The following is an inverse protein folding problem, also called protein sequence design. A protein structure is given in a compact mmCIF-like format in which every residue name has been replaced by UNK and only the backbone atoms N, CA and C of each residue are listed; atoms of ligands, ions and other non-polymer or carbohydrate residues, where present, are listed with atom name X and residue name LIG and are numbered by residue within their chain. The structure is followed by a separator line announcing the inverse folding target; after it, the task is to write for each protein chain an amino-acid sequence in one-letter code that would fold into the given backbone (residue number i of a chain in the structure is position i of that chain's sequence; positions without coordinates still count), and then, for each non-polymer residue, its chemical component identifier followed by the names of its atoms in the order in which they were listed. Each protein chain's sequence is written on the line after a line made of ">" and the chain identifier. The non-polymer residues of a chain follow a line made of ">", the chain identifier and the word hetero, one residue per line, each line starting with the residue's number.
data_IF_387875346698
#
_entry.id   IF_387875346698
#
_cell.length_a   1.000
_cell.length_b   1.000
_cell.length_c   1.000
_cell.angle_alpha   90.00
_cell.angle_beta   90.00
_cell.angle_gamma   90.00
#
_symmetry.space_group_name_H-M   'P 1'
#
loop_
_entity.id
_entity.type
_entity.pdbx_description
1 polymer ?
#
# COMPACT_ATOMS: atom_id res chain seq x y z
N UNK A 1 -5.87 40.56 15.74
CA UNK A 1 -6.42 39.38 15.31
C UNK A 1 -5.03 37.75 15.65
N UNK A 2 -5.68 37.59 16.46
CA UNK A 2 -4.71 36.24 17.02
C UNK A 2 -4.18 35.07 15.87
N UNK A 3 -3.28 35.02 15.31
CA UNK A 3 -3.36 34.05 14.22
C UNK A 3 -2.80 32.78 15.20
N UNK A 4 -3.68 32.13 15.29
CA UNK A 4 -3.51 30.77 15.83
C UNK A 4 -2.29 30.06 15.15
N UNK A 5 -1.51 30.08 16.08
CA UNK A 5 0.20 29.72 15.45
C UNK A 5 -0.35 27.60 15.49
N UNK A 6 -0.82 27.18 15.00
CA UNK A 6 -0.83 25.89 15.43
C UNK A 6 0.91 25.16 14.99
N UNK A 7 1.15 23.49 15.56
CA UNK A 7 2.29 23.20 15.76
C UNK A 7 2.62 23.18 14.18
N UNK A 8 4.37 23.51 14.44
CA UNK A 8 5.08 23.40 13.25
C UNK A 8 5.25 21.64 12.59
N UNK A 9 5.50 21.49 11.59
CA UNK A 9 5.89 20.20 11.50
C UNK A 9 6.83 20.24 10.51
N UNK A 10 8.26 19.74 10.03
CA UNK A 10 9.03 19.92 9.32
C UNK A 10 9.42 18.42 8.98
N UNK A 11 9.14 18.18 7.36
CA UNK A 11 9.56 17.42 6.52
C UNK A 11 11.25 17.62 6.57
N UNK A 12 11.85 16.64 7.19
CA UNK A 12 12.90 17.02 7.24
C UNK A 12 14.15 16.28 6.31
N UNK A 13 13.69 14.99 5.55
CA UNK A 13 13.84 14.05 4.45
C UNK A 13 12.70 14.38 3.46
N UNK A 14 13.43 14.42 2.17
CA UNK A 14 12.22 14.07 1.04
C UNK A 14 12.01 12.64 1.36
N UNK A 15 10.90 12.58 0.37
CA UNK A 15 10.68 10.73 0.16
C UNK A 15 11.23 10.63 -1.42
N UNK A 16 11.97 9.97 -1.23
CA UNK A 16 12.99 9.12 -2.28
C UNK A 16 13.64 10.53 -3.03
N UNK A 17 13.85 11.11 -3.31
CA UNK A 17 14.32 12.28 -3.83
C UNK A 17 13.47 13.49 -4.01
N UNK A 18 11.89 13.40 -3.71
CA UNK A 18 11.05 14.41 -3.93
C UNK A 18 10.15 15.17 -2.49
N UNK A 19 9.85 16.24 -3.22
CA UNK A 19 9.59 17.33 -1.89
C UNK A 19 8.30 16.81 -2.28
N UNK A 20 7.89 16.89 -0.51
CA UNK A 20 6.19 16.96 -0.30
C UNK A 20 5.42 18.28 -0.74
N UNK A 21 4.53 17.93 -1.37
CA UNK A 21 3.75 19.23 -2.30
C UNK A 21 2.70 19.70 -0.99
N UNK A 22 3.41 20.64 -0.36
CA UNK A 22 2.37 21.30 0.98
C UNK A 22 1.38 22.03 0.56
N UNK A 23 1.20 23.04 -0.69
CA UNK A 23 -0.04 23.26 -1.18
C UNK A 23 -1.57 22.66 -0.94
N UNK A 24 -1.19 21.32 -1.29
CA UNK A 24 -2.03 20.04 -0.72
C UNK A 24 -2.51 19.67 0.53
N UNK A 25 -1.55 19.90 1.60
CA UNK A 25 -1.59 19.69 2.89
C UNK A 25 -2.54 20.89 3.45
N UNK A 26 -3.63 20.32 3.12
CA UNK A 26 -4.70 21.44 3.73
C UNK A 26 -5.60 20.46 5.55
N UNK A 27 -4.73 20.69 6.99
CA UNK A 27 -5.46 20.00 7.51
C UNK A 27 -6.87 20.47 7.90
N UNK A 28 -7.94 20.37 8.76
CA UNK A 28 -8.65 20.83 9.49
C UNK A 28 -8.63 21.32 11.15
N UNK A 29 -7.26 20.53 11.22
CA UNK A 29 -6.80 21.60 12.18
C UNK A 29 -5.65 22.26 12.23
N UNK A 30 -4.73 23.57 12.43
CA UNK A 30 -4.28 24.62 12.29
C UNK A 30 -2.63 24.19 12.18
N UNK A 31 -2.72 23.16 11.44
CA UNK A 31 -0.96 22.43 11.23
C UNK A 31 -0.51 23.62 10.33
N UNK A 32 1.03 23.92 10.47
CA UNK A 32 1.87 24.56 9.67
C UNK A 32 2.64 23.41 8.87
N UNK A 33 2.62 23.39 7.87
CA UNK A 33 4.26 22.32 7.17
C UNK A 33 5.01 23.10 6.90
N UNK A 34 6.34 22.95 6.77
CA UNK A 34 7.57 23.01 6.13
C UNK A 34 8.49 22.07 5.62
N UNK A 35 9.11 21.84 4.64
CA UNK A 35 10.71 21.64 4.26
C UNK A 35 12.07 22.29 4.60
N UNK A 36 11.89 23.47 5.06
CA UNK A 36 12.92 24.50 5.42
C UNK A 36 13.66 23.74 7.11
N UNK A 37 14.48 23.65 6.57
CA UNK A 37 15.20 22.57 7.68
C UNK A 37 16.27 23.87 8.68
N UNK A 38 16.25 25.07 8.10
CA UNK A 38 16.84 26.15 9.22
C UNK A 38 15.78 26.59 10.23
N UNK A 39 14.26 25.55 9.92
CA UNK A 39 13.02 26.13 10.96
C UNK A 39 13.18 24.75 11.77
N UNK A 40 14.48 24.15 11.87
CA UNK A 40 14.29 23.10 12.90
C UNK A 40 14.36 23.53 14.31
N UNK A 41 14.77 24.47 15.12
CA UNK A 41 14.51 25.12 16.30
C UNK A 41 13.20 25.24 16.38
N UNK A 42 12.26 25.85 15.84
CA UNK A 42 10.81 26.17 15.67
C UNK A 42 10.10 25.14 15.60
N UNK A 43 10.64 23.86 15.07
CA UNK A 43 9.28 22.57 15.10
C UNK A 43 8.69 22.05 15.71
N UNK A 44 7.70 21.54 16.25
CA UNK A 44 7.27 21.26 16.82
C UNK A 44 7.55 19.61 16.86
N UNK A 45 7.27 19.05 15.46
CA UNK A 45 7.57 18.09 15.38
C UNK A 45 8.34 17.58 13.90
N UNK A 46 9.24 16.99 14.11
CA UNK A 46 10.41 16.72 12.99
C UNK A 46 10.03 15.47 12.19
N UNK A 47 9.51 15.07 11.13
CA UNK A 47 9.24 13.89 10.29
C UNK A 47 10.64 13.38 9.19
N UNK A 48 10.85 12.23 9.79
CA UNK A 48 11.67 11.72 9.00
C UNK A 48 11.23 10.45 7.99
N UNK A 49 11.51 10.37 6.62
CA UNK A 49 10.75 9.59 5.93
C UNK A 49 12.39 8.59 5.84
N UNK A 50 12.16 7.17 6.44
CA UNK A 50 13.34 6.21 7.08
C UNK A 50 13.75 5.85 5.76
N UNK A 51 13.64 5.18 4.64
CA UNK A 51 13.72 4.97 3.56
C UNK A 51 14.79 6.23 3.15
N UNK A 52 14.95 6.62 3.19
CA UNK A 52 15.85 8.30 3.13
C UNK A 52 16.68 8.65 3.68
N UNK A 53 16.33 8.59 4.98
CA UNK A 53 17.73 8.35 6.13
C UNK A 53 18.54 7.37 6.03
N UNK A 54 18.56 6.72 5.07
CA UNK A 54 19.60 5.60 5.48
C UNK A 54 20.68 5.93 5.02
N UNK A 55 21.91 5.89 6.51
CA UNK A 55 23.14 6.56 6.24
C UNK A 55 23.26 7.78 6.44
N UNK A 56 22.73 8.73 6.88
CA UNK A 56 22.35 9.81 7.26
C UNK A 56 22.21 9.90 9.15
N UNK A 57 23.03 11.11 9.66
CA UNK A 57 22.92 11.51 10.83
C UNK A 57 21.52 12.32 11.00
N UNK A 58 21.16 11.81 12.14
CA UNK A 58 19.93 12.88 12.60
C UNK A 58 20.58 14.36 13.65
N UNK A 59 19.83 14.95 13.03
CA UNK A 59 19.98 16.57 13.73
C UNK A 59 20.16 16.40 15.36
N UNK A 60 20.60 17.85 15.43
CA UNK A 60 20.09 17.84 17.14
C UNK A 60 19.19 17.80 17.57
N UNK A 61 18.54 16.98 18.47
CA UNK A 61 16.79 17.22 18.90
C UNK A 61 16.71 18.69 19.66
N UNK A 62 15.85 19.79 19.71
CA UNK A 62 15.53 20.37 20.66
C UNK A 62 14.84 19.68 21.88
N UNK A 63 14.39 21.10 22.92
CA UNK A 63 13.24 20.57 23.54
C UNK A 63 12.15 20.51 23.29
N UNK A 64 10.82 20.10 23.81
CA UNK A 64 9.67 20.17 23.05
C UNK A 64 9.17 19.55 21.99
N UNK A 65 10.23 18.88 21.37
CA UNK A 65 10.25 18.44 19.73
C UNK A 65 9.82 17.14 20.08
N UNK A 66 8.66 16.61 18.91
CA UNK A 66 8.58 14.92 18.93
C UNK A 66 9.52 14.66 17.73
N UNK A 67 10.07 13.44 17.55
CA UNK A 67 10.36 13.28 16.44
C UNK A 67 9.50 12.01 16.07
N UNK A 68 8.73 12.23 14.73
CA UNK A 68 8.34 10.92 13.82
C UNK A 68 8.75 10.21 12.47
N UNK A 69 8.59 9.51 12.77
CA UNK A 69 9.47 8.30 11.32
C UNK A 69 8.30 7.88 10.75
N UNK A 70 8.44 8.26 9.22
CA UNK A 70 6.99 7.56 8.37
C UNK A 70 8.29 6.84 7.18
N UNK A 71 7.30 5.44 7.37
CA UNK A 71 7.94 4.83 5.86
C UNK A 71 6.16 3.74 5.24
N UNK A 72 6.45 3.73 4.19
CA UNK A 72 5.56 3.04 3.60
C UNK A 72 6.40 1.56 3.06
N UNK A 73 7.49 1.38 3.27
CA UNK A 73 8.42 0.51 2.78
C UNK A 73 8.09 -0.72 4.11
N UNK A 74 8.53 -2.24 3.98
CA UNK A 74 8.68 -3.25 4.80
C UNK A 74 9.67 -2.96 5.59
N UNK A 75 9.76 -3.27 7.38
CA UNK A 75 10.79 -4.51 7.87
C UNK A 75 11.88 -4.97 7.35
N UNK A 76 11.45 -5.92 6.29
CA UNK A 76 12.74 -6.82 5.68
C UNK A 76 13.16 -5.85 4.82
N UNK A 77 13.01 -5.30 3.94
CA UNK A 77 13.82 -4.18 3.50
C UNK A 77 14.42 -3.52 3.65
N UNK A 78 13.95 -3.07 4.94
CA UNK A 78 14.30 -1.92 5.96
C UNK A 78 14.24 -1.91 7.58
N UNK A 79 15.82 -2.54 7.71
CA UNK A 79 15.73 -3.25 9.43
C UNK A 79 15.23 -2.87 10.56
N UNK A 80 15.90 -1.76 10.39
CA UNK A 80 15.29 -0.36 11.30
C UNK A 80 14.39 -0.34 12.01
N UNK A 81 13.29 -0.61 10.59
CA UNK A 81 12.19 -0.69 11.41
C UNK A 81 11.59 -1.48 12.24
N UNK A 82 12.44 -2.76 12.13
CA UNK A 82 12.43 -3.85 13.21
C UNK A 82 13.29 -3.48 14.87
N UNK A 83 14.23 -2.74 14.23
CA UNK A 83 15.42 -2.50 15.56
C UNK A 83 14.44 -1.67 16.57
N UNK A 84 14.15 -2.61 17.73
CA UNK A 84 13.52 -1.12 18.88
C UNK A 84 14.35 -0.65 19.30
N UNK A 85 15.80 -0.66 19.64
CA UNK A 85 16.52 0.30 20.37
C UNK A 85 16.64 1.76 18.95
N UNK A 86 16.88 1.21 17.89
CA UNK A 86 16.57 2.41 16.95
C UNK A 86 15.51 3.09 17.01
N UNK A 87 14.20 2.34 17.26
CA UNK A 87 12.90 3.06 17.22
C UNK A 87 12.18 3.55 18.38
N UNK A 88 13.29 3.55 19.04
CA UNK A 88 12.55 4.44 20.93
C UNK A 88 13.13 5.90 20.42
N UNK A 89 14.31 6.06 19.82
CA UNK A 89 14.08 7.57 19.33
C UNK A 89 12.90 8.30 18.90
N UNK A 90 11.85 7.50 18.42
CA UNK A 90 10.87 8.63 17.23
C UNK A 90 9.52 8.41 18.71
N UNK A 91 8.86 9.66 19.02
CA UNK A 91 7.97 9.19 20.13
C UNK A 91 6.62 9.27 18.53
N UNK A 92 6.86 9.41 17.71
CA UNK A 92 5.32 8.93 17.02
C UNK A 92 5.96 8.16 15.83
N UNK A 93 5.26 6.99 15.67
CA UNK A 93 5.61 6.27 14.37
C UNK A 93 3.98 6.05 13.62
N UNK A 94 4.66 6.57 11.47
CA UNK A 94 4.20 6.45 10.24
C UNK A 94 3.93 5.60 9.57
N UNK A 95 3.09 4.42 9.39
CA UNK A 95 3.54 3.16 8.78
C UNK A 95 2.52 2.49 8.41
N UNK A 96 2.67 1.27 7.67
CA UNK A 96 1.26 0.50 7.05
C UNK A 96 1.15 -0.56 8.10
N UNK A 97 2.23 -0.60 9.42
CA UNK A 97 1.51 -1.27 10.73
C UNK A 97 1.05 -0.94 11.71
N UNK A 98 -0.14 -1.97 12.11
CA UNK A 98 -1.54 -1.09 12.61
C UNK A 98 -1.02 -0.81 14.14
N UNK A 99 -0.04 -1.49 14.56
CA UNK A 99 0.71 -0.73 16.14
C UNK A 99 1.38 0.90 15.39
N UNK A 100 1.31 1.49 14.63
CA UNK A 100 1.85 2.72 14.21
C UNK A 100 0.70 3.40 15.08
N UNK A 101 1.79 4.83 15.66
CA UNK A 101 0.70 5.50 16.20
C UNK A 101 -0.29 6.64 15.38
N UNK A 102 0.23 6.63 13.97
CA UNK A 102 -0.63 7.13 13.15
C UNK A 102 -0.32 5.42 12.19
N UNK A 103 -1.46 5.11 12.26
CA UNK A 103 -1.50 3.81 11.07
C UNK A 103 -1.88 4.49 9.59
N UNK A 104 -0.58 3.69 8.50
CA UNK A 104 -0.90 4.48 7.24
C UNK A 104 -0.93 3.34 6.73
N UNK A 105 -1.93 2.64 5.75
CA UNK A 105 -1.97 1.50 4.98
C UNK A 105 -2.12 2.31 3.72
N UNK A 106 -2.16 1.03 2.66
CA UNK A 106 -2.41 1.64 1.38
C UNK A 106 -3.59 1.93 0.60
N UNK A 107 -4.58 1.93 2.15
CA UNK A 107 -5.85 2.28 1.26
C UNK A 107 -6.53 3.68 2.01
N UNK A 108 -7.32 4.20 1.94
CA UNK A 108 -7.40 5.07 2.72
C UNK A 108 -9.22 5.78 2.73
N UNK A 109 -9.37 6.57 2.63
CA UNK A 109 -10.68 7.74 2.18
C UNK A 109 -11.34 7.30 1.28
N UNK A 110 -12.44 6.75 1.02
CA UNK A 110 -13.51 6.23 -0.03
C UNK A 110 -13.14 4.80 -0.62
N UNK A 111 -12.25 4.46 -0.40
CA UNK A 111 -11.62 2.83 -1.06
C UNK A 111 -12.95 1.70 -0.82
N UNK A 112 -13.94 2.14 0.34
CA UNK A 112 -15.15 1.09 0.30
C UNK A 112 -16.14 1.66 -0.85
N UNK A 113 -16.43 2.49 -0.86
CA UNK A 113 -16.93 3.12 -2.27
C UNK A 113 -16.09 2.08 -3.65
N UNK A 114 -14.68 2.46 -3.60
CA UNK A 114 -14.35 2.45 -5.39
C UNK A 114 -14.07 0.75 -5.47
N UNK A 115 -14.40 -0.66 -3.86
CA UNK A 115 -14.45 -2.07 -3.96
C UNK A 115 -15.50 -1.99 -4.30
N UNK A 116 -16.78 -1.48 -4.39
CA UNK A 116 -18.00 -1.86 -4.81
C UNK A 116 -18.36 -1.69 -6.17
N UNK A 117 -17.72 -0.84 -7.01
CA UNK A 117 -17.59 -1.13 -8.13
C UNK A 117 -17.70 -2.19 -9.19
N UNK A 118 -18.47 -2.57 -9.86
CA UNK A 118 -18.82 -3.47 -10.41
C UNK A 118 -18.09 -3.96 -12.06
N UNK A 119 -17.58 -4.92 -11.90
CA UNK A 119 -16.43 -5.89 -12.92
C UNK A 119 -16.64 -5.55 -14.22
N UNK A 120 -15.80 -4.98 -14.94
CA UNK A 120 -15.81 -4.91 -16.10
C UNK A 120 -15.43 -6.45 -17.36
N UNK A 121 -16.42 -6.31 -18.05
CA UNK A 121 -16.32 -7.51 -19.21
C UNK A 121 -14.35 -8.06 -19.56
N UNK A 122 -14.32 -9.19 -19.59
CA UNK A 122 -12.88 -9.92 -19.73
C UNK A 122 -12.58 -10.25 -20.80
N UNK A 123 -11.13 -9.29 -21.23
CA UNK A 123 -11.63 -9.07 -22.45
C UNK A 123 -9.87 -9.60 -23.00
N UNK A 124 -9.10 -9.66 -22.14
CA UNK A 124 -7.60 -10.02 -22.30
C UNK A 124 -7.86 -11.65 -22.91
N UNK A 125 -6.85 -12.37 -23.68
CA UNK A 125 -6.71 -13.59 -23.78
C UNK A 125 -5.80 -14.17 -22.63
N UNK A 126 -5.00 -13.81 -22.25
CA UNK A 126 -3.97 -14.20 -21.51
C UNK A 126 -5.30 -13.97 -19.99
N UNK A 127 -4.94 -14.92 -19.03
CA UNK A 127 -5.65 -15.06 -17.81
C UNK A 127 -5.67 -13.78 -16.77
N UNK A 128 -4.22 -13.37 -16.89
CA UNK A 128 -3.30 -13.10 -15.27
C UNK A 128 -2.79 -11.80 -16.18
N UNK A 129 -3.03 -10.51 -15.37
CA UNK A 129 -1.75 -9.49 -15.52
C UNK A 129 -1.06 -9.58 -14.27
N UNK A 130 0.54 -8.66 -14.73
CA UNK A 130 1.54 -8.60 -13.68
C UNK A 130 1.70 -7.08 -13.86
N UNK A 131 2.13 -6.42 -12.36
CA UNK A 131 2.67 -5.56 -12.68
C UNK A 131 4.25 -4.88 -11.71
N UNK A 132 5.33 -4.84 -12.05
CA UNK A 132 6.19 -5.06 -11.64
C UNK A 132 7.31 -4.25 -11.83
N UNK A 133 8.02 -2.77 -11.04
CA UNK A 133 8.86 -2.15 -11.77
C UNK A 133 10.20 -2.43 -10.64
N UNK A 134 9.60 -2.58 -9.76
CA UNK A 134 10.63 -2.66 -8.49
C UNK A 134 11.63 -3.56 -8.65
N UNK A 135 13.12 -3.54 -8.45
CA UNK A 135 13.94 -5.36 -8.67
C UNK A 135 14.04 -5.40 -6.89
N UNK A 136 13.14 -4.77 -5.92
CA UNK A 136 13.20 -5.78 -4.41
C UNK A 136 12.48 -6.95 -4.74
N UNK A 137 12.94 -7.99 -4.70
CA UNK A 137 12.71 -9.37 -4.47
C UNK A 137 12.95 -10.27 -3.01
N UNK A 138 12.93 -9.69 -1.85
CA UNK A 138 12.86 -10.45 -0.67
C UNK A 138 11.96 -11.87 -0.17
N UNK A 139 10.60 -11.18 -1.19
CA UNK A 139 9.65 -12.55 -1.20
C UNK A 139 10.12 -13.45 -2.32
N UNK A 140 10.71 -13.27 -3.36
CA UNK A 140 11.04 -14.42 -4.01
C UNK A 140 10.35 -13.95 -5.01
N UNK A 141 8.96 -13.35 -5.38
CA UNK A 141 8.02 -13.22 -6.39
C UNK A 141 8.52 -13.44 -7.63
N UNK A 142 9.76 -12.94 -7.94
CA UNK A 142 10.56 -13.06 -9.56
C UNK A 142 10.90 -14.16 -10.17
N UNK A 143 11.37 -14.96 -9.26
CA UNK A 143 11.32 -16.34 -9.32
C UNK A 143 10.06 -17.33 -9.72
N UNK A 144 9.10 -17.26 -8.48
CA UNK A 144 7.93 -17.57 -8.47
C UNK A 144 6.65 -17.13 -10.01
N UNK A 145 6.90 -16.48 -10.60
CA UNK A 145 6.49 -15.52 -11.18
C UNK A 145 6.59 -16.33 -12.71
N UNK A 146 8.56 -16.29 -12.66
CA UNK A 146 9.28 -16.90 -13.50
C UNK A 146 8.71 -18.33 -13.79
N UNK A 147 8.76 -18.98 -12.88
CA UNK A 147 7.86 -20.62 -12.95
C UNK A 147 6.78 -20.46 -13.33
N UNK A 148 5.71 -19.53 -12.73
CA UNK A 148 4.30 -19.45 -13.25
C UNK A 148 4.23 -19.49 -14.49
N UNK A 149 4.67 -18.35 -15.55
CA UNK A 149 4.88 -18.05 -16.90
C UNK A 149 5.23 -19.35 -17.77
N UNK A 150 5.66 -20.88 -17.51
CA UNK A 150 6.04 -21.78 -17.68
C UNK A 150 4.72 -22.81 -18.00
N UNK A 151 3.69 -22.22 -17.24
CA UNK A 151 2.63 -23.33 -16.76
C UNK A 151 1.13 -22.16 -17.49
N UNK A 152 1.38 -21.00 -17.42
CA UNK A 152 0.15 -20.10 -17.53
C UNK A 152 0.40 -19.30 -18.79
N UNK A 153 -0.26 -18.91 -19.30
CA UNK A 153 0.18 -17.25 -19.90
C UNK A 153 -0.28 -16.23 -18.86
N UNK A 154 1.11 -15.31 -19.03
CA UNK A 154 1.16 -13.64 -17.87
C UNK A 154 1.15 -12.87 -19.02
N UNK A 155 0.57 -11.78 -18.50
CA UNK A 155 1.28 -9.99 -19.77
C UNK A 155 1.47 -9.57 -18.50
N UNK A 156 2.70 -9.19 -18.92
CA UNK A 156 3.69 -8.52 -17.51
C UNK A 156 4.11 -7.19 -18.62
N UNK A 157 3.70 -6.02 -17.69
CA UNK A 157 3.55 -4.86 -17.79
C UNK A 157 5.16 -4.07 -17.65
N UNK A 158 5.47 -4.17 -15.90
CA UNK A 158 6.67 -3.39 -15.76
C UNK A 158 7.49 -3.63 -16.26
N UNK A 159 8.49 -3.31 -15.14
CA UNK A 159 10.39 -3.41 -15.91
C UNK A 159 10.40 -4.70 -15.52
N UNK A 160 10.39 -5.91 -14.95
CA UNK A 160 10.69 -6.73 -14.48
C UNK A 160 9.52 -7.90 -15.10
N UNK A 161 10.13 -9.01 -15.63
CA UNK A 161 9.20 -9.58 -16.78
C UNK A 161 8.54 -9.45 -17.71
N UNK A 162 9.12 -7.88 -17.94
CA UNK A 162 8.35 -7.31 -19.43
C UNK A 162 7.84 -8.25 -20.72
N UNK A 163 6.75 -8.59 -20.94
CA UNK A 163 6.19 -8.93 -22.46
C UNK A 163 5.45 -8.20 -23.29
N UNK A 164 4.89 -7.20 -22.33
CA UNK A 164 3.59 -6.69 -22.87
C UNK A 164 3.75 -4.92 -22.46
N UNK A 165 2.97 -4.29 -23.11
CA UNK A 165 2.77 -2.67 -23.20
C UNK A 165 1.60 -2.02 -22.51
N UNK A 166 2.05 -0.98 -21.92
CA UNK A 166 0.23 -0.72 -21.65
C UNK A 166 -0.34 0.09 -23.30
N UNK A 167 -1.54 -0.45 -23.63
CA UNK A 167 -2.04 0.56 -24.94
C UNK A 167 -2.09 2.04 -24.20
N UNK A 168 -1.95 3.07 -25.25
CA UNK A 168 -1.39 4.38 -25.08
C UNK A 168 -0.62 4.94 -23.88
N UNK A 169 -0.93 6.58 -24.11
CA UNK A 169 -0.10 6.99 -22.56
C UNK A 169 0.02 6.46 -21.55
N UNK A 170 0.86 6.63 -20.43
CA UNK A 170 0.94 5.99 -19.29
C UNK A 170 0.40 6.97 -18.56
N UNK A 171 -0.37 6.73 -17.76
CA UNK A 171 -1.48 7.78 -16.80
C UNK A 171 -1.00 7.48 -15.48
N UNK A 172 -0.24 6.68 -14.69
CA UNK A 172 0.15 6.03 -13.72
C UNK A 172 -0.88 5.17 -13.33
N UNK A 173 -1.22 5.15 -12.22
CA UNK A 173 -2.42 3.98 -11.36
C UNK A 173 -4.01 4.10 -12.30
N UNK A 174 -4.23 5.18 -12.83
CA UNK A 174 -5.06 5.05 -13.98
C UNK A 174 -5.41 4.24 -15.18
N UNK A 175 -4.02 3.95 -15.53
CA UNK A 175 -3.78 3.30 -16.77
C UNK A 175 -3.62 1.58 -16.19
N UNK A 176 -2.83 1.53 -14.82
CA UNK A 176 -2.52 0.35 -14.75
C UNK A 176 -4.42 -0.54 -14.23
N UNK A 177 -5.06 0.19 -13.27
CA UNK A 177 -6.25 -0.04 -13.44
C UNK A 177 -7.12 -0.23 -14.92
N UNK A 178 -7.19 0.52 -15.34
CA UNK A 178 -8.00 0.11 -16.49
C UNK A 178 -7.22 -0.82 -17.13
N UNK A 179 -6.13 -1.37 -17.08
CA UNK A 179 -5.47 -2.79 -17.55
C UNK A 179 -5.69 -3.94 -16.94
N UNK A 180 -5.25 -3.82 -15.80
CA UNK A 180 -6.10 -4.84 -14.91
C UNK A 180 -7.23 -5.09 -15.09
N UNK A 181 -8.69 -4.38 -15.08
CA UNK A 181 -9.97 -4.18 -15.16
C UNK A 181 -10.43 -5.45 -16.23
N UNK A 182 -9.47 -6.02 -17.55
CA UNK A 182 -9.53 -6.65 -18.67
C UNK A 182 -9.36 -8.10 -18.04
N UNK A 183 -8.52 -8.30 -17.17
CA UNK A 183 -8.06 -9.77 -17.08
C UNK A 183 -8.92 -10.47 -15.63
N UNK A 184 -8.70 -11.68 -15.86
CA UNK A 184 -9.49 -12.41 -14.74
C UNK A 184 -8.73 -12.47 -13.54
N UNK A 185 -8.01 -12.71 -13.74
CA UNK A 185 -6.50 -12.60 -12.31
C UNK A 185 -5.62 -11.56 -12.35
N UNK A 186 -5.01 -10.92 -11.54
CA UNK A 186 -4.02 -10.25 -11.16
C UNK A 186 -2.71 -10.67 -10.17
N UNK A 187 -1.93 -10.72 -10.69
CA UNK A 187 -0.70 -11.36 -9.90
C UNK A 187 -0.13 -10.10 -8.87
N UNK A 188 -0.63 -10.08 -7.83
CA UNK A 188 -0.72 -9.11 -6.55
C UNK A 188 0.33 -9.95 -5.39
N UNK A 189 1.49 -9.92 -5.86
CA UNK A 189 2.70 -10.19 -4.99
C UNK A 189 3.46 -8.89 -4.58
N UNK A 190 3.91 -9.12 -3.19
CA UNK A 190 4.83 -8.12 -2.32
C UNK A 190 5.87 -8.27 -2.44
N UNK A 191 6.70 -7.08 -2.43
CA UNK A 191 8.02 -7.49 -2.92
C UNK A 191 9.01 -8.15 -1.36
N UNK A 192 8.45 -8.33 -0.11
CA UNK A 192 9.07 -9.30 0.97
C UNK A 192 7.38 -9.77 1.58
N UNK A 193 7.43 -10.44 2.28
CA UNK A 193 6.52 -10.73 3.43
C UNK A 193 6.76 -10.46 4.67
N UNK A 194 6.06 -9.94 5.38
CA UNK A 194 6.22 -8.94 6.20
C UNK A 194 4.61 -8.79 7.07
N UNK A 195 4.39 -8.80 8.21
CA UNK A 195 3.08 -8.63 8.67
C UNK A 195 2.68 -7.25 8.44
N UNK A 196 1.31 -7.23 8.16
CA UNK A 196 0.53 -5.93 7.78
C UNK A 196 0.86 -5.21 6.30
N UNK A 197 1.98 -5.89 6.06
CA UNK A 197 2.76 -5.40 4.63
C UNK A 197 1.59 -5.83 3.15
N UNK A 198 0.67 -4.96 3.20
CA UNK A 198 -0.47 -5.12 2.27
C UNK A 198 -0.88 -3.98 1.08
N UNK A 199 -0.50 -3.92 0.29
CA UNK A 199 0.22 -2.81 -0.31
C UNK A 199 -1.05 -2.62 -1.78
N UNK A 200 -1.18 -1.38 -2.53
CA UNK A 200 -1.54 -1.27 -3.62
C UNK A 200 -1.82 -2.19 -4.61
N UNK A 201 -1.28 -3.53 -4.74
CA UNK A 201 -1.13 -4.56 -5.37
C UNK A 201 -2.29 -5.60 -5.07
N UNK A 202 -2.85 -5.68 -3.56
CA UNK A 202 -4.27 -6.49 -3.55
C UNK A 202 -5.06 -5.78 -3.54
N UNK A 203 -5.29 -4.57 -3.42
CA UNK A 203 -6.86 -3.47 -3.45
C UNK A 203 -6.80 -2.90 -4.85
N UNK A 204 -5.80 -2.84 -5.86
CA UNK A 204 -6.01 -2.81 -7.06
C UNK A 204 -7.19 -3.39 -7.90
N UNK A 205 -6.51 -4.76 -7.92
CA UNK A 205 -6.98 -5.99 -8.87
C UNK A 205 -8.61 -5.74 -8.16
N UNK A 206 -9.23 -5.76 -6.73
CA UNK A 206 -10.26 -5.95 -6.35
C UNK A 206 -11.25 -4.66 -6.30
N UNK A 207 -10.15 -3.05 -6.64
CA UNK A 207 -10.79 -2.22 -6.96
C UNK A 207 -11.22 -2.22 -8.57
N UNK A 208 -10.42 -2.71 -9.30
CA UNK A 208 -10.80 -2.75 -10.92
C UNK A 208 -11.44 -4.13 -11.02
N UNK A 209 -11.81 -5.25 -10.26
CA UNK A 209 -12.81 -6.23 -10.47
C UNK A 209 -12.44 -7.24 -10.57
N UNK A 210 -10.91 -7.61 -11.05
CA UNK A 210 -9.95 -8.95 -11.23
C UNK A 210 -9.92 -9.26 -10.00
N UNK A 211 -9.69 -10.44 -9.61
CA UNK A 211 -9.60 -11.36 -8.69
C UNK A 211 -7.81 -11.11 -8.36
N UNK A 212 -7.17 -10.65 -7.50
CA UNK A 212 -6.07 -10.77 -6.89
C UNK A 212 -5.55 -12.11 -6.54
N UNK A 213 -4.21 -12.94 -7.58
CA UNK A 213 -3.62 -13.93 -6.75
C UNK A 213 -2.25 -12.53 -6.10
N UNK A 214 -2.42 -13.87 -4.55
CA UNK A 214 -1.91 -13.24 -3.81
C UNK A 214 -0.42 -13.58 -3.47
N UNK A 215 0.58 -12.89 -2.48
CA UNK A 215 1.55 -13.63 -2.18
C UNK A 215 2.56 -12.34 -1.43
N UNK A 216 2.72 -12.81 0.13
CA UNK A 216 2.70 -11.39 0.88
C UNK A 216 2.44 -11.40 2.24
N UNK A 217 1.50 -10.66 2.99
CA UNK A 217 1.33 -10.72 4.12
C UNK A 217 0.77 -12.21 4.98
N UNK A 218 1.32 -12.66 5.99
CA UNK A 218 0.64 -14.16 6.11
C UNK A 218 -0.40 -13.78 6.90
N UNK A 219 -0.96 -12.46 7.77
CA UNK A 219 -2.64 -12.29 7.94
C UNK A 219 -2.86 -11.10 6.81
N UNK A 220 -3.39 -11.90 5.61
CA UNK A 220 -4.19 -11.16 4.32
C UNK A 220 -5.32 -11.23 4.58
N UNK A 221 -5.81 -12.24 5.36
CA UNK A 221 -7.33 -12.65 5.20
C UNK A 221 -7.61 -11.15 6.33
N UNK A 222 -7.18 -10.71 6.93
CA UNK A 222 -7.82 -9.98 7.74
C UNK A 222 -7.61 -8.37 7.12
N UNK A 223 -7.37 -8.51 6.05
CA UNK A 223 -7.42 -7.42 5.17
C UNK A 223 -8.34 -7.15 3.92
N UNK A 224 -8.81 -8.72 3.78
CA UNK A 224 -9.77 -9.14 2.86
C UNK A 224 -11.55 -8.08 2.70
N UNK A 225 -11.80 -8.04 2.19
CA UNK A 225 -12.90 -7.22 2.18
C UNK A 225 -14.28 -7.85 1.83
N UNK A 226 -14.26 -9.09 1.34
CA UNK A 226 -15.20 -10.33 1.32
C UNK A 226 -14.55 -11.43 1.28
N UNK A 227 -15.62 -12.05 1.43
CA UNK A 227 -15.19 -13.87 1.31
C UNK A 227 -14.61 -14.37 0.04
N UNK A 228 -13.86 -15.10 -0.10
CA UNK A 228 -13.34 -15.72 -1.20
C UNK A 228 -12.80 -14.39 -2.44
N UNK A 229 -12.61 -12.99 -2.12
CA UNK A 229 -12.31 -12.38 -2.79
C UNK A 229 -10.61 -12.15 -3.64
N UNK A 230 -10.01 -13.73 -3.07
CA UNK A 230 -8.50 -13.23 -3.58
C UNK A 230 -8.14 -14.38 -3.48
N UNK A 231 -7.44 -15.20 -4.43
CA UNK A 231 -6.33 -16.33 -4.19
C UNK A 231 -4.87 -16.42 -3.40
N UNK A 232 -4.52 -16.61 -2.15
CA UNK A 232 -3.37 -16.80 -1.66
C UNK A 232 -2.72 -18.18 -1.97
N UNK A 233 -1.78 -17.55 -3.38
CA UNK A 233 -0.60 -18.33 -3.71
C UNK A 233 0.32 -19.09 -2.53
N UNK A 234 0.07 -19.29 -1.67
CA UNK A 234 0.73 -20.04 -0.31
C UNK A 234 0.00 -21.27 0.34
N UNK A 235 -1.13 -21.15 -0.44
CA UNK A 235 -2.17 -22.39 -0.28
C UNK A 235 -1.79 -23.31 -1.54
N UNK A 236 -0.66 -23.20 -2.29
CA UNK A 236 -0.50 -24.20 -3.58
C UNK A 236 1.18 -24.84 -3.31
N UNK A 237 1.22 -26.01 -3.68
CA UNK A 237 2.95 -26.62 -3.72
C UNK A 237 4.03 -26.20 -4.57
N UNK A 238 3.03 -24.98 -5.36
CA UNK A 238 4.16 -24.09 -6.33
C UNK A 238 3.50 -23.91 -7.60
N UNK A 239 4.62 -23.01 -8.46
CA UNK A 239 3.57 -22.42 -9.75
C UNK A 239 2.72 -23.01 -10.27
N UNK A 240 3.20 -24.56 -10.59
CA UNK A 240 2.17 -25.18 -11.19
C UNK A 240 1.11 -26.15 -10.45
N UNK A 241 1.10 -26.26 -9.85
CA UNK A 241 -0.46 -26.39 -8.93
C UNK A 241 -1.11 -25.26 -8.99
N UNK A 242 -0.75 -24.06 -8.30
CA UNK A 242 -1.19 -23.01 -8.92
C UNK A 242 -1.53 -22.81 -10.47
N UNK A 243 -1.19 -22.51 -11.42
CA UNK A 243 -1.71 -22.70 -12.76
C UNK A 243 -2.49 -22.98 -12.98
N UNK A 244 -2.15 -24.53 -12.67
CA UNK A 244 -3.50 -25.83 -13.30
C UNK A 244 -5.37 -25.08 -12.31
N UNK A 245 -5.06 -24.75 -11.49
CA UNK A 245 -5.82 -24.16 -10.62
C UNK A 245 -6.41 -23.05 -11.28
N UNK A 246 -6.00 -21.72 -11.58
CA UNK A 246 -6.12 -20.76 -12.21
C UNK A 246 -7.05 -21.04 -13.85
N UNK A 247 -6.08 -21.89 -14.75
CA UNK A 247 -6.93 -22.54 -16.07
C UNK A 247 -7.73 -22.88 -15.72
N UNK A 248 -8.25 -23.76 -14.74
CA UNK A 248 -9.61 -24.37 -14.31
C UNK A 248 -10.44 -23.50 -13.88
N UNK A 249 -10.01 -22.38 -13.16
CA UNK A 249 -11.11 -21.42 -13.00
C UNK A 249 -11.17 -20.26 -14.05
N UNK A 250 -10.52 -20.02 -14.61
CA UNK A 250 -10.37 -19.36 -15.75
C UNK A 250 -11.38 -19.58 -17.14
N UNK A 251 -11.02 -21.05 -17.33
CA UNK A 251 -12.41 -21.95 -18.15
C UNK A 251 -13.80 -22.01 -17.44
N UNK A 252 -14.13 -21.75 -16.29
CA UNK A 252 -15.74 -22.23 -15.84
C UNK A 252 -15.87 -20.63 -15.36
N UNK A 253 -17.22 -19.72 -16.21
CA UNK A 253 -17.53 -18.48 -15.89
C UNK A 253 -18.17 -19.22 -14.19
N UNK A 254 -18.74 -20.19 -13.79
CA UNK A 254 -19.56 -20.12 -12.74
C UNK A 254 -18.94 -20.26 -11.26
N UNK A 255 -17.53 -21.06 -11.95
CA UNK A 255 -16.65 -20.86 -10.49
C UNK A 255 -15.66 -19.60 -10.18
N UNK A 256 -15.12 -18.67 -11.20
CA UNK A 256 -14.51 -17.75 -11.50
C UNK A 256 -15.68 -16.79 -11.14
N UNK A 257 -17.25 -16.66 -11.73
CA UNK A 257 -18.28 -16.07 -10.56
C UNK A 257 -18.19 -16.14 -8.92
N UNK A 258 -18.01 -17.43 -8.19
CA UNK A 258 -17.91 -17.13 -7.01
C UNK A 258 -16.69 -16.34 -6.25
N UNK A 259 -15.85 -16.16 -6.76
CA UNK A 259 -14.65 -15.20 -7.16
C UNK A 259 -14.96 -13.53 -7.06
N UNK A 260 -16.03 -13.15 -7.41
CA UNK A 260 -16.61 -12.05 -7.16
C UNK A 260 -17.68 -11.51 -6.73
N UNK A 261 -18.30 -12.85 -6.24
CA UNK A 261 -19.77 -12.55 -5.55
C UNK A 261 -19.44 -11.38 -4.37
N UNK A 262 -18.50 -11.84 -3.81
CA UNK A 262 -18.06 -10.70 -2.43
C UNK A 262 -18.63 -9.00 -3.29
N UNK A 263 -19.02 -9.09 -4.25
CA UNK A 263 -18.87 -7.69 -4.73
C UNK A 263 -20.66 -7.00 -4.36
N UNK A 264 -21.45 -7.91 -4.73
CA UNK A 264 -22.59 -7.75 -4.53
C UNK A 264 -23.01 -7.77 -2.67
N UNK A 265 -22.18 -8.21 -1.85
CA UNK A 265 -22.55 -8.52 -0.76
C UNK A 265 -22.16 -7.27 -0.15
N UNK A 266 -22.62 -6.97 0.93
CA UNK A 266 -21.81 -6.12 2.01
C UNK A 266 -20.08 -6.26 2.56
N UNK A 267 -19.54 -5.35 2.47
CA UNK A 267 -18.17 -5.45 2.53
C UNK A 267 -17.72 -6.00 4.52
N UNK A 268 -17.29 -6.90 4.60
CA UNK A 268 -16.70 -7.59 6.06
C UNK A 268 -16.37 -6.16 7.05
N UNK A 269 -17.38 -6.44 8.01
CA UNK A 269 -17.27 -5.53 9.03
C UNK A 269 -15.91 -4.78 9.88
N UNK A 270 -15.43 -6.05 9.71
CA UNK A 270 -13.69 -5.96 10.04
C UNK A 270 -13.09 -4.83 9.23
N UNK A 271 -13.09 -5.25 7.56
CA UNK A 271 -12.45 -4.39 6.55
C UNK A 271 -12.87 -2.98 6.95
N UNK A 272 -14.60 -2.55 7.20
CA UNK A 272 -15.08 -1.27 7.01
C UNK A 272 -14.74 -0.51 8.44
N UNK A 273 -14.40 -1.60 9.37
CA UNK A 273 -13.76 -0.40 10.74
C UNK A 273 -12.49 0.19 10.28
N UNK A 274 -11.35 -1.04 9.76
CA UNK A 274 -10.34 -0.43 9.17
C UNK A 274 -10.36 0.70 8.44
N UNK A 275 -11.26 0.83 7.38
CA UNK A 275 -11.32 1.93 6.24
C UNK A 275 -11.88 3.08 7.22
N UNK A 276 -12.74 2.73 8.17
CA UNK A 276 -13.25 3.87 9.02
C UNK A 276 -11.90 4.64 9.99
N UNK A 277 -10.97 3.49 10.65
CA UNK A 277 -10.05 3.88 11.50
C UNK A 277 -9.18 4.51 10.69
N UNK A 278 -9.16 5.11 9.04
CA UNK A 278 -8.43 6.05 8.31
C UNK A 278 -9.51 6.58 7.79
N UNK A 279 -9.98 7.62 8.44
CA UNK A 279 -11.15 8.50 7.93
C UNK A 279 -10.56 9.70 6.88
N UNK A 280 -9.23 10.24 7.66
CA UNK A 280 -8.35 11.06 6.71
C UNK A 280 -7.12 10.66 6.44
N UNK A 281 -6.45 11.50 5.36
CA UNK A 281 -5.49 11.30 5.21
C UNK A 281 -4.21 11.16 6.53
N UNK A 282 -3.22 10.23 5.67
CA UNK A 282 -2.00 10.00 7.32
C UNK A 282 -1.57 11.38 7.84
N UNK A 283 -1.10 12.43 6.93
CA UNK A 283 -0.58 13.91 7.84
C UNK A 283 -1.65 14.46 8.38
N UNK A 284 -2.70 14.01 8.34
CA UNK A 284 -4.28 15.10 8.65
C UNK A 284 -4.25 14.16 10.79
N UNK A 285 -4.56 13.24 10.53
CA UNK A 285 -4.46 12.25 11.14
C UNK A 285 -3.24 12.29 12.25
N UNK A 286 -1.89 13.14 11.65
CA UNK A 286 -0.44 13.23 12.46
C UNK A 286 -0.69 14.84 13.11
N UNK A 287 -1.29 15.35 12.19
CA UNK A 287 -2.07 17.04 12.87
C UNK A 287 -2.80 16.35 14.56
N UNK A 288 -3.85 15.74 13.95
CA UNK A 288 -5.25 15.38 15.41
C UNK A 288 -4.05 14.70 16.45
N UNK A 289 -3.22 13.86 16.43
CA UNK A 289 -1.99 13.41 17.74
C UNK A 289 -1.70 13.99 18.22
N UNK A 290 -1.11 15.65 17.71
CA UNK A 290 -0.04 16.33 18.15
C UNK A 290 -0.72 17.37 18.69
N UNK A 291 -2.29 17.80 17.94
CA UNK A 291 -2.99 18.70 18.56
C UNK A 291 -4.15 18.16 20.13
N UNK A 292 -3.47 17.06 20.56
CA UNK A 292 -3.92 16.58 21.52
C UNK A 292 -5.40 15.39 21.07
N UNK A 293 -6.13 15.27 20.17
CA UNK A 293 -7.33 14.55 19.62
C UNK A 293 -6.69 12.89 19.48
N UNK A 294 -7.50 12.30 20.45
CA UNK A 294 -6.90 11.20 20.00
C UNK A 294 -6.85 10.25 18.88
N UNK A 295 -6.35 10.12 18.33
CA UNK A 295 -6.50 8.96 16.71
C UNK A 295 -7.76 8.07 17.26
N UNK A 296 -8.96 8.27 16.58
CA UNK A 296 -9.77 7.45 17.36
C UNK A 296 -10.33 6.79 16.06
#
# INVERSE_FOLDING_TARGET
>A
MSFRTGPLILFYSAFFGRQPNLFRLKCRTACRFTTDRRRLPEANVVLFHLPTMRGQEFPKRYPDQHWAVFSMESSVNYPALADREFMRQFDITMGYWRDATVWTPYFGPGTAKLLRSPPVEKTEAAPLAYFQSSRFDASGRIGYVRALMQHIRVDSYGKVLNNRRLPGPDRGGKSKLRAIARYKFTLAFENSIATDYVTEKFFHPLIAGSVPVYLGAPNIAEFAPGKDCFINAADFDGAASLAAYLERVAADEAEYGKLLAWKAQPLRPQFLQMVESVNAWSMYRLCDVIGGGTAS
#
